data_IF_420242010010
#
_entry.id   IF_420242010010
#
_cell.length_a   1.000
_cell.length_b   1.000
_cell.length_c   1.000
_cell.angle_alpha   90.00
_cell.angle_beta   90.00
_cell.angle_gamma   90.00
#
_symmetry.space_group_name_H-M   'P 1'
#
loop_
_entity.id
_entity.type
_entity.pdbx_description
1 polymer ?
#
# COMPACT_ATOMS: atom_id res chain seq x y z
N UNK A 1 -10.68 -34.13 8.81
CA UNK A 1 -11.23 -32.32 7.94
C UNK A 1 -10.57 -31.71 8.97
N UNK A 2 -9.41 -30.91 8.03
CA UNK A 2 -8.98 -29.83 9.25
C UNK A 2 -9.57 -28.81 8.48
N UNK A 3 -10.43 -27.84 9.59
CA UNK A 3 -11.11 -26.67 9.05
C UNK A 3 -10.33 -25.70 9.00
N UNK A 4 -10.04 -25.25 7.73
CA UNK A 4 -9.64 -23.71 7.53
C UNK A 4 -10.21 -23.00 7.79
N UNK A 5 -9.77 -22.61 9.24
CA UNK A 5 -9.39 -21.02 9.54
C UNK A 5 -9.24 -20.12 8.79
N UNK A 6 -10.08 -19.22 8.00
CA UNK A 6 -9.49 -18.23 7.42
C UNK A 6 -9.35 -17.27 8.29
N UNK A 7 -8.08 -16.94 8.40
CA UNK A 7 -7.41 -15.77 9.22
C UNK A 7 -8.20 -14.62 8.96
N UNK A 8 -9.13 -14.27 9.39
CA UNK A 8 -9.84 -12.52 9.95
C UNK A 8 -9.13 -11.23 8.73
N UNK A 9 -9.69 -11.76 7.73
CA UNK A 9 -9.42 -10.19 6.57
C UNK A 9 -10.92 -9.37 6.99
N UNK A 10 -10.89 -9.24 8.37
CA UNK A 10 -11.10 -7.90 8.84
C UNK A 10 -10.70 -6.78 7.85
N UNK A 11 -11.44 -6.40 6.76
CA UNK A 11 -11.48 -5.33 5.98
C UNK A 11 -11.76 -4.20 7.10
N UNK A 12 -10.93 -3.14 6.81
CA UNK A 12 -11.19 -1.42 8.21
C UNK A 12 -12.49 -1.18 7.27
N UNK A 13 -13.03 -0.39 8.40
CA UNK A 13 -14.16 0.42 8.16
C UNK A 13 -14.85 1.02 7.45
N UNK A 14 -15.41 1.36 6.60
CA UNK A 14 -15.78 2.14 5.37
C UNK A 14 -15.51 3.69 5.81
N UNK A 15 -15.62 4.21 7.40
CA UNK A 15 -15.58 5.41 7.73
C UNK A 15 -13.99 5.20 7.89
N UNK A 16 -13.39 4.67 8.20
CA UNK A 16 -11.85 4.47 8.75
C UNK A 16 -11.23 5.00 6.45
N UNK A 17 -11.88 4.35 6.13
CA UNK A 17 -11.44 4.98 4.56
C UNK A 17 -11.76 6.05 4.23
N UNK A 18 -12.83 6.42 4.95
CA UNK A 18 -13.34 7.91 4.21
C UNK A 18 -12.52 8.85 4.58
N UNK A 19 -11.84 8.41 6.25
CA UNK A 19 -11.04 9.36 6.96
C UNK A 19 -9.56 9.37 6.13
N UNK A 20 -8.93 8.26 6.23
CA UNK A 20 -7.84 8.25 5.53
C UNK A 20 -8.07 9.33 4.13
N UNK A 21 -8.41 8.99 2.79
CA UNK A 21 -8.53 9.66 1.98
C UNK A 21 -8.93 11.18 2.22
N UNK A 22 -9.76 11.81 3.36
CA UNK A 22 -10.46 13.05 3.33
C UNK A 22 -8.36 13.78 3.79
N UNK A 23 -8.10 13.04 4.93
CA UNK A 23 -6.86 13.53 5.38
C UNK A 23 -5.52 13.41 4.13
N UNK A 24 -5.41 12.51 3.30
CA UNK A 24 -4.74 12.88 2.48
C UNK A 24 -4.69 14.10 1.46
N UNK A 25 -6.30 14.50 1.20
CA UNK A 25 -6.43 15.33 0.36
C UNK A 25 -6.39 16.66 0.82
N UNK A 26 -6.71 16.59 2.17
CA UNK A 26 -6.28 18.26 2.66
C UNK A 26 -4.70 18.25 3.06
N UNK A 27 -4.18 16.92 3.06
CA UNK A 27 -2.76 17.26 3.24
C UNK A 27 -2.01 17.83 2.02
N UNK A 28 -2.44 17.25 0.96
CA UNK A 28 -1.94 17.99 -0.37
C UNK A 28 -2.27 19.18 -0.92
N UNK A 29 -3.40 19.47 -0.84
CA UNK A 29 -3.86 20.59 -0.42
C UNK A 29 -3.16 21.66 0.05
N UNK A 30 -2.81 21.67 1.31
CA UNK A 30 -2.49 22.37 2.62
C UNK A 30 -0.82 22.64 1.72
N UNK A 31 -0.80 21.49 1.15
CA UNK A 31 1.15 21.52 0.71
C UNK A 31 0.94 22.94 -0.69
N UNK A 32 0.42 22.05 -1.40
CA UNK A 32 0.28 22.63 -2.52
C UNK A 32 -0.19 24.61 -2.55
N UNK A 33 -1.10 25.16 -1.21
CA UNK A 33 -1.38 26.37 -1.01
C UNK A 33 0.02 26.87 0.00
N UNK A 34 0.61 26.17 0.52
CA UNK A 34 1.67 26.86 0.77
C UNK A 34 2.76 27.08 -0.21
N UNK A 35 2.97 26.15 -1.31
CA UNK A 35 3.78 26.63 -2.13
C UNK A 35 3.28 27.86 -3.10
N UNK A 36 2.18 27.86 -3.06
CA UNK A 36 1.10 29.10 -3.47
C UNK A 36 1.51 30.76 -2.93
N UNK A 37 1.23 30.79 -1.87
CA UNK A 37 1.58 31.79 -0.80
C UNK A 37 3.14 32.04 -0.93
N UNK A 38 4.17 31.50 -1.12
CA UNK A 38 5.48 31.38 -0.50
C UNK A 38 5.98 32.54 -1.67
N UNK A 39 6.05 33.95 -1.03
CA UNK A 39 6.44 34.85 -2.74
C UNK A 39 8.23 34.55 -2.85
N UNK A 40 8.48 33.59 -3.76
CA UNK A 40 9.03 33.14 -4.47
C UNK A 40 8.62 33.40 -6.01
N UNK A 41 9.90 33.43 -7.00
CA UNK A 41 9.83 33.42 -8.87
C UNK A 41 9.01 31.94 -9.07
N UNK A 42 8.17 31.93 -9.80
CA UNK A 42 7.56 31.15 -10.91
C UNK A 42 7.91 29.87 -11.04
N UNK A 43 9.22 29.80 -11.50
CA UNK A 43 10.31 28.81 -11.75
C UNK A 43 10.50 28.12 -10.92
N UNK A 44 10.96 28.63 -9.50
CA UNK A 44 10.93 28.03 -8.41
C UNK A 44 9.85 27.42 -7.39
N UNK A 45 8.54 27.97 -7.78
CA UNK A 45 7.24 27.21 -7.45
C UNK A 45 6.98 26.17 -8.43
N UNK A 46 7.17 26.06 -9.27
CA UNK A 46 7.51 24.94 -10.46
C UNK A 46 7.89 23.51 -10.06
N UNK A 47 9.22 23.70 -9.44
CA UNK A 47 10.05 23.13 -9.20
C UNK A 47 9.13 22.24 -7.57
N UNK A 48 8.99 23.55 -6.69
CA UNK A 48 8.83 22.63 -5.92
C UNK A 48 7.15 21.89 -6.21
N UNK A 49 6.48 22.63 -6.94
CA UNK A 49 5.36 21.30 -7.31
C UNK A 49 5.61 20.09 -8.00
N UNK A 50 6.34 20.15 -8.73
CA UNK A 50 6.97 18.52 -9.49
C UNK A 50 7.26 17.77 -8.30
N UNK A 51 8.57 18.53 -7.57
CA UNK A 51 8.63 17.35 -6.48
C UNK A 51 8.11 16.89 -5.87
N UNK A 52 7.04 17.76 -5.07
CA UNK A 52 5.55 17.49 -4.03
C UNK A 52 5.03 16.53 -4.57
N UNK A 53 4.64 16.34 -5.69
CA UNK A 53 3.51 15.36 -6.56
C UNK A 53 4.49 14.55 -7.02
N UNK A 54 5.76 14.45 -7.46
CA UNK A 54 6.32 13.18 -8.13
C UNK A 54 6.86 12.42 -6.26
N UNK A 55 7.14 12.93 -5.30
CA UNK A 55 7.58 12.37 -4.18
C UNK A 55 6.17 11.92 -3.99
N UNK A 56 5.07 12.44 -3.80
CA UNK A 56 4.20 11.58 -3.37
C UNK A 56 3.55 10.54 -3.94
N UNK A 57 3.43 10.76 -5.18
CA UNK A 57 3.47 9.52 -6.48
C UNK A 57 4.39 8.17 -6.31
N UNK A 58 5.49 8.29 -5.86
CA UNK A 58 6.52 7.44 -6.02
C UNK A 58 6.32 6.67 -4.40
N UNK A 59 6.14 7.23 -3.22
CA UNK A 59 5.61 7.07 -2.06
C UNK A 59 5.00 5.98 -2.49
N UNK A 60 3.65 6.23 -2.18
CA UNK A 60 2.25 5.88 -3.06
C UNK A 60 2.47 4.17 -4.04
N UNK A 61 3.46 4.90 -4.93
CA UNK A 61 3.98 3.47 -5.60
C UNK A 61 4.86 2.33 -4.88
N UNK A 62 5.28 3.43 -4.21
CA UNK A 62 5.92 2.07 -3.41
C UNK A 62 5.85 1.50 -2.48
N UNK A 63 4.89 1.91 -1.77
CA UNK A 63 3.96 1.62 -0.39
C UNK A 63 2.91 0.48 -1.06
N UNK A 64 2.92 0.82 -2.69
CA UNK A 64 2.09 -0.33 -3.25
C UNK A 64 2.62 -1.68 -3.66
N UNK A 65 3.71 -1.24 -3.94
CA UNK A 65 4.83 -2.81 -4.36
C UNK A 65 5.22 -3.10 -3.33
N UNK A 66 5.61 -2.66 -2.06
CA UNK A 66 5.77 -3.25 -0.89
C UNK A 66 4.80 -4.08 -0.37
N UNK A 67 3.60 -4.06 -0.32
CA UNK A 67 2.09 -4.62 -0.07
C UNK A 67 1.74 -5.83 -0.81
N UNK A 68 2.23 -6.00 -2.01
CA UNK A 68 2.02 -6.29 -2.99
C UNK A 68 3.01 -7.77 -3.09
N UNK A 69 4.41 -7.38 -3.00
CA UNK A 69 5.55 -7.85 -2.22
C UNK A 69 5.18 -9.17 -1.41
N UNK A 70 4.91 -8.38 -0.12
CA UNK A 70 4.17 -9.32 1.28
C UNK A 70 3.30 -10.29 0.81
N UNK A 71 1.91 -9.82 0.02
CA UNK A 71 1.41 -10.69 -0.63
C UNK A 71 1.12 -11.88 -1.10
N UNK A 72 2.51 -11.60 -2.05
CA UNK A 72 2.95 -12.75 -3.03
C UNK A 72 3.63 -13.63 -1.94
N UNK A 73 4.72 -13.12 -0.95
CA UNK A 73 5.50 -14.07 -0.80
C UNK A 73 4.48 -15.01 0.14
N UNK A 74 3.59 -14.41 0.51
CA UNK A 74 2.37 -15.46 2.03
C UNK A 74 1.64 -16.11 1.22
N UNK A 75 1.26 -15.66 -0.54
CA UNK A 75 0.44 -16.88 -1.26
C UNK A 75 1.34 -17.83 -1.37
N UNK A 76 2.78 -17.74 -1.76
CA UNK A 76 3.41 -18.83 -2.63
C UNK A 76 3.98 -19.66 -1.20
N UNK A 77 4.09 -19.07 -0.07
CA UNK A 77 4.48 -19.80 1.23
C UNK A 77 2.86 -21.09 1.40
N UNK A 78 2.24 -20.39 1.38
CA UNK A 78 0.91 -21.37 1.62
C UNK A 78 0.90 -22.62 0.19
N UNK A 79 0.93 -21.93 -0.63
CA UNK A 79 1.01 -23.24 -2.12
C UNK A 79 2.17 -24.38 -2.04
N UNK A 80 3.69 -23.57 -1.38
CA UNK A 80 4.40 -24.60 -1.20
C UNK A 80 4.65 -25.69 0.22
N UNK A 81 3.53 -24.95 1.12
CA UNK A 81 3.31 -25.80 2.31
C UNK A 81 2.09 -26.74 1.93
N UNK A 82 1.30 -26.69 1.33
CA UNK A 82 0.28 -27.09 0.67
C UNK A 82 0.98 -28.38 0.10
N UNK A 83 1.77 -28.02 -1.20
CA UNK A 83 2.88 -29.19 -1.99
C UNK A 83 3.40 -29.97 -1.37
N UNK A 84 4.42 -29.38 -0.19
CA UNK A 84 4.93 -30.22 0.44
C UNK A 84 4.36 -31.16 1.26
N UNK A 85 3.17 -31.02 2.10
CA UNK A 85 2.26 -31.72 2.58
C UNK A 85 1.36 -33.07 1.61
N UNK A 86 1.18 -32.63 0.46
CA UNK A 86 0.52 -33.96 -0.85
C UNK A 86 2.09 -34.32 -0.95
N UNK A 87 3.06 -34.10 -0.85
CA UNK A 87 4.67 -35.10 -1.10
C UNK A 87 5.09 -36.18 -0.08
N UNK A 88 4.76 -35.30 1.34
CA UNK A 88 5.12 -36.36 2.18
C UNK A 88 3.92 -37.00 2.73
N UNK A 89 2.60 -36.81 2.53
CA UNK A 89 1.19 -38.11 2.19
C UNK A 89 1.69 -38.91 1.42
N UNK A 90 2.25 -38.97 0.13
CA UNK A 90 2.99 -40.02 -0.95
C UNK A 90 3.50 -40.48 -0.02
N UNK A 91 4.58 -40.49 0.59
CA UNK A 91 5.79 -41.10 1.33
C UNK A 91 5.16 -42.00 2.63
N UNK A 92 4.32 -41.55 3.65
CA UNK A 92 3.85 -42.04 4.72
C UNK A 92 2.76 -43.21 4.27
N UNK A 93 2.48 -43.43 3.03
CA UNK A 93 1.33 -44.39 2.33
C UNK A 93 2.03 -45.65 1.74
#
# INVERSE_FOLDING_TARGET
>A
MTQFNTPDLVGDSPAWLSFIWIAFLVSISLMLLGIFFIPVDWWVKGYLYMGTLFLTASTLTLSKSLRDKHEYERLVNRVKSARTEQVLSKFES
#
